data_IF_411420174367
#
_entry.id   IF_411420174367
#
_cell.length_a   1.000
_cell.length_b   1.000
_cell.length_c   1.000
_cell.angle_alpha   90.00
_cell.angle_beta   90.00
_cell.angle_gamma   90.00
#
_symmetry.space_group_name_H-M   'P 1'
#
loop_
_entity.id
_entity.type
_entity.pdbx_description
1 polymer ?
#
# COMPACT_ATOMS: atom_id res chain seq x y z
N UNK A 1 -38.69 6.63 1.96
CA UNK A 1 -37.45 4.99 2.15
C UNK A 1 -36.35 6.54 2.33
N UNK A 2 -35.90 6.89 3.64
CA UNK A 2 -35.06 7.77 3.55
C UNK A 2 -34.41 7.61 5.37
N UNK A 3 -34.61 6.34 5.93
CA UNK A 3 -34.52 5.73 7.21
C UNK A 3 -33.36 6.11 7.33
N UNK A 4 -32.18 6.35 6.67
CA UNK A 4 -30.37 6.00 6.86
C UNK A 4 -29.77 7.12 7.53
N UNK A 5 -30.21 7.95 7.58
CA UNK A 5 -29.21 9.18 7.80
C UNK A 5 -29.11 9.60 9.14
N UNK A 6 -30.39 9.81 9.73
CA UNK A 6 -30.36 9.86 11.24
C UNK A 6 -29.45 8.75 12.49
N UNK A 7 -29.42 7.94 11.44
CA UNK A 7 -28.49 6.72 12.66
C UNK A 7 -27.29 7.05 12.28
N UNK A 8 -26.29 7.54 11.43
CA UNK A 8 -25.34 8.32 11.32
C UNK A 8 -24.56 9.00 12.37
N UNK A 9 -25.45 10.09 11.99
CA UNK A 9 -25.34 11.04 14.07
C UNK A 9 -25.47 10.33 15.25
N UNK A 10 -26.28 9.64 15.49
CA UNK A 10 -26.65 8.89 16.70
C UNK A 10 -25.07 7.75 17.07
N UNK A 11 -24.54 7.50 15.70
CA UNK A 11 -23.16 6.55 16.11
C UNK A 11 -21.92 7.77 16.46
N UNK A 12 -22.01 8.72 15.68
CA UNK A 12 -21.18 9.75 16.42
C UNK A 12 -21.32 10.33 18.00
N UNK A 13 -22.67 10.19 18.44
CA UNK A 13 -23.25 10.94 19.52
C UNK A 13 -22.95 10.44 20.91
N UNK A 14 -22.97 8.65 19.94
CA UNK A 14 -22.55 7.41 21.13
C UNK A 14 -20.92 7.32 21.39
N UNK A 15 -20.10 8.01 20.68
CA UNK A 15 -18.77 7.86 20.59
C UNK A 15 -17.99 8.77 22.20
N UNK A 16 -18.70 9.42 22.52
CA UNK A 16 -18.32 10.36 23.32
C UNK A 16 -17.39 11.56 22.93
N UNK A 17 -16.44 11.60 21.61
CA UNK A 17 -15.67 12.14 21.38
C UNK A 17 -15.63 13.67 21.21
N UNK A 18 -15.70 14.34 22.01
CA UNK A 18 -15.49 15.99 22.35
C UNK A 18 -13.99 16.34 21.44
N UNK A 19 -14.17 17.14 20.71
CA UNK A 19 -13.07 17.93 19.89
C UNK A 19 -12.66 19.31 20.42
N UNK A 20 -12.22 18.63 21.74
CA UNK A 20 -11.12 20.00 22.39
C UNK A 20 -9.71 20.33 22.02
N UNK A 21 -9.80 20.95 20.77
CA UNK A 21 -8.27 20.91 20.56
C UNK A 21 -8.19 21.72 18.99
N UNK A 22 -8.64 23.51 19.22
CA UNK A 22 -7.75 24.22 18.43
C UNK A 22 -6.61 24.19 18.72
N UNK A 23 -5.76 25.50 17.62
CA UNK A 23 -4.23 25.68 17.95
C UNK A 23 -3.58 25.92 18.97
N UNK A 24 -2.63 25.53 19.48
CA UNK A 24 -1.56 26.18 20.51
C UNK A 24 -0.74 27.05 19.43
N UNK A 25 -0.38 28.61 20.11
CA UNK A 25 0.48 29.28 19.40
C UNK A 25 1.20 29.35 20.28
N UNK A 26 3.01 29.15 19.54
CA UNK A 26 4.20 29.46 20.64
C UNK A 26 5.27 28.71 19.68
N UNK A 27 6.30 29.63 19.63
CA UNK A 27 6.89 30.60 19.72
C UNK A 27 7.89 31.02 18.86
N UNK A 28 8.03 32.42 18.68
CA UNK A 28 8.94 32.88 17.63
C UNK A 28 10.58 32.45 18.02
N UNK A 29 11.51 31.91 17.11
CA UNK A 29 12.74 31.46 17.21
C UNK A 29 13.25 31.80 15.58
N UNK A 30 14.11 33.19 15.84
CA UNK A 30 15.01 33.42 14.32
C UNK A 30 16.57 32.92 14.43
N UNK A 31 16.77 32.01 13.58
CA UNK A 31 18.10 31.80 13.29
C UNK A 31 18.23 31.96 12.01
N UNK A 32 18.98 33.11 11.52
CA UNK A 32 20.28 33.97 10.55
C UNK A 32 21.47 33.92 11.41
N UNK A 33 22.50 33.67 11.50
CA UNK A 33 23.05 33.43 10.08
C UNK A 33 23.89 32.26 10.20
N UNK A 34 24.90 31.55 9.35
CA UNK A 34 25.96 32.30 8.50
C UNK A 34 26.46 31.16 7.40
N UNK A 35 27.53 31.78 6.58
CA UNK A 35 28.31 31.28 5.14
C UNK A 35 29.13 30.29 6.18
N UNK A 36 30.40 29.24 4.74
CA UNK A 36 31.03 30.51 3.98
C UNK A 36 30.61 29.48 2.49
N UNK A 37 31.10 30.35 1.38
CA UNK A 37 31.03 30.01 -0.18
C UNK A 37 32.39 29.40 -0.36
N UNK A 38 32.14 28.05 -1.12
CA UNK A 38 33.41 27.56 -1.88
C UNK A 38 33.86 28.49 -3.07
N UNK A 39 35.40 28.86 -2.45
CA UNK A 39 36.08 29.83 -3.52
C UNK A 39 35.84 29.06 -5.01
N UNK A 40 35.93 29.99 -6.45
CA UNK A 40 36.20 29.41 -7.41
C UNK A 40 37.28 29.32 -7.63
N UNK A 41 38.48 28.44 -8.94
CA UNK A 41 39.65 28.30 -9.35
C UNK A 41 39.71 27.40 -10.55
N UNK A 42 40.47 27.52 -11.41
CA UNK A 42 39.81 27.86 -12.66
C UNK A 42 40.66 26.43 -13.59
N UNK A 43 39.92 25.91 -14.65
CA UNK A 43 40.50 25.35 -16.01
C UNK A 43 41.36 24.96 -16.22
N UNK A 44 41.91 23.63 -17.21
CA UNK A 44 42.50 23.21 -18.18
C UNK A 44 42.39 21.62 -17.93
N UNK A 45 41.81 20.92 -18.60
CA UNK A 45 41.14 21.27 -20.19
C UNK A 45 41.38 19.92 -21.57
N UNK A 46 40.86 19.97 -22.57
CA UNK A 46 41.20 18.97 -23.68
C UNK A 46 40.23 17.43 -23.18
N UNK A 47 39.93 16.96 -24.20
CA UNK A 47 38.77 15.49 -24.30
C UNK A 47 37.39 15.51 -24.73
N UNK A 48 37.23 15.78 -25.93
CA UNK A 48 35.82 16.06 -26.55
C UNK A 48 35.49 14.29 -26.97
N UNK A 49 34.90 13.29 -26.67
CA UNK A 49 34.28 12.30 -27.53
C UNK A 49 32.84 12.89 -28.11
N UNK A 50 33.12 13.15 -29.74
CA UNK A 50 32.72 12.53 -30.70
C UNK A 50 31.42 11.66 -31.00
N UNK A 51 30.27 11.89 -31.14
CA UNK A 51 29.54 10.85 -31.18
C UNK A 51 28.23 11.48 -31.80
N UNK A 52 27.62 10.79 -33.01
CA UNK A 52 26.51 11.73 -33.24
C UNK A 52 24.89 11.25 -33.24
N UNK A 53 24.42 12.17 -33.68
CA UNK A 53 22.92 11.65 -33.06
C UNK A 53 22.06 10.78 -34.15
N UNK A 54 21.88 9.73 -33.88
CA UNK A 54 20.97 8.96 -34.80
C UNK A 54 19.69 8.89 -33.87
N UNK A 55 18.68 8.13 -34.54
CA UNK A 55 18.00 8.58 -35.41
C UNK A 55 16.75 7.64 -36.11
N UNK A 56 15.85 8.19 -35.42
CA UNK A 56 14.57 7.69 -36.03
C UNK A 56 13.97 6.17 -35.81
N UNK A 57 12.46 5.81 -35.41
CA UNK A 57 11.66 4.81 -36.46
C UNK A 57 11.06 3.07 -35.26
N UNK A 58 10.01 3.62 -34.48
CA UNK A 58 9.10 2.68 -34.98
C UNK A 58 9.03 1.44 -34.91
N UNK A 59 7.97 0.52 -33.74
CA UNK A 59 6.96 0.13 -34.01
C UNK A 59 7.43 -1.39 -33.89
N UNK A 60 6.01 -2.30 -32.95
CA UNK A 60 5.76 -3.26 -33.17
C UNK A 60 5.90 -4.38 -31.73
N UNK A 61 5.13 -5.36 -31.90
CA UNK A 61 5.03 -6.45 -30.92
C UNK A 61 4.73 -6.12 -29.51
N UNK A 62 3.65 -6.93 -28.70
CA UNK A 62 3.88 -8.43 -28.58
C UNK A 62 5.08 -9.37 -27.97
N UNK A 63 4.71 -9.62 -26.85
CA UNK A 63 3.61 -10.90 -26.33
C UNK A 63 3.60 -11.15 -24.96
N UNK A 64 2.40 -11.66 -24.35
CA UNK A 64 2.35 -12.09 -22.80
C UNK A 64 2.86 -12.64 -23.02
N UNK A 65 3.98 -13.24 -21.37
CA UNK A 65 4.49 -14.35 -20.57
C UNK A 65 4.07 -13.93 -19.34
N UNK A 66 2.53 -14.70 -18.84
CA UNK A 66 3.12 -15.13 -17.47
C UNK A 66 2.91 -16.53 -17.35
N UNK A 67 4.08 -16.29 -16.87
CA UNK A 67 4.52 -17.88 -16.88
C UNK A 67 4.38 -18.25 -15.07
N UNK A 68 3.06 -18.11 -14.62
CA UNK A 68 2.70 -18.87 -13.68
C UNK A 68 3.44 -20.52 -13.55
N UNK A 69 4.32 -20.93 -12.71
CA UNK A 69 4.25 -22.45 -12.85
C UNK A 69 3.30 -22.72 -11.70
N UNK A 70 2.47 -23.27 -11.94
CA UNK A 70 1.17 -23.92 -11.65
C UNK A 70 1.48 -25.48 -10.57
N UNK A 71 1.00 -25.31 -9.39
CA UNK A 71 1.25 -26.53 -9.03
C UNK A 71 1.08 -27.89 -9.56
N UNK A 72 1.65 -28.37 -9.49
CA UNK A 72 1.66 -30.16 -10.02
C UNK A 72 2.20 -30.60 -7.96
N UNK A 73 1.16 -31.13 -7.23
CA UNK A 73 1.56 -31.29 -6.25
C UNK A 73 1.54 -33.03 -6.35
N UNK A 74 2.43 -33.46 -6.41
CA UNK A 74 2.39 -35.35 -6.35
C UNK A 74 3.00 -35.90 -4.68
N UNK A 75 1.34 -35.95 -4.48
CA UNK A 75 1.45 -37.08 -3.03
C UNK A 75 1.31 -38.39 -3.30
N UNK A 76 2.46 -38.51 -2.85
CA UNK A 76 3.36 -40.37 -3.57
C UNK A 76 2.48 -41.06 -2.37
N UNK A 77 1.35 -41.37 -2.08
CA UNK A 77 0.45 -42.08 -1.42
C UNK A 77 1.54 -43.53 -1.36
N UNK A 78 1.71 -44.81 -0.36
CA UNK A 78 1.99 -45.72 -0.16
C UNK A 78 2.53 -46.90 -1.03
N UNK A 79 4.12 -47.39 -0.24
CA UNK A 79 3.79 -48.61 -0.27
C UNK A 79 4.32 -48.68 1.08
N UNK A 80 4.06 -49.58 2.47
CA UNK A 80 5.01 -49.98 3.41
C UNK A 80 4.81 -51.91 3.30
N UNK A 81 5.49 -51.99 3.08
CA UNK A 81 5.62 -53.88 2.86
C UNK A 81 5.90 -54.23 4.10
N UNK A 82 4.44 -54.62 4.01
CA UNK A 82 4.25 -55.77 5.24
C UNK A 82 4.03 -57.34 4.81
N UNK A 83 5.50 -58.05 5.34
CA UNK A 83 6.04 -59.37 5.18
C UNK A 83 7.13 -59.92 5.90
N UNK A 84 6.86 -60.22 6.87
CA UNK A 84 8.39 -60.48 8.05
C UNK A 84 8.35 -61.20 9.05
N UNK A 85 6.53 -61.84 9.45
CA UNK A 85 6.29 -62.78 10.64
C UNK A 85 7.17 -63.96 10.38
N UNK A 86 8.37 -64.36 11.21
CA UNK A 86 9.59 -65.28 11.68
C UNK A 86 8.78 -65.90 12.51
N UNK A 87 8.14 -66.93 12.49
CA UNK A 87 7.46 -68.10 13.65
C UNK A 87 9.05 -68.75 13.77
N UNK A 88 9.06 -68.23 15.14
CA UNK A 88 9.91 -69.40 15.89
C UNK A 88 9.41 -70.33 16.38
N UNK A 89 9.24 -71.74 16.52
CA UNK A 89 8.84 -72.74 17.67
C UNK A 89 9.12 -72.76 18.46
N UNK A 90 8.15 -72.50 19.84
CA UNK A 90 8.62 -73.09 20.88
C UNK A 90 9.42 -74.07 21.52
N UNK A 91 10.15 -74.38 21.60
CA UNK A 91 10.87 -75.93 21.81
C UNK A 91 10.08 -76.19 22.78
N UNK A 92 9.84 -77.45 23.43
CA UNK A 92 9.51 -77.85 24.70
C UNK A 92 10.51 -78.26 25.48
N UNK A 93 10.71 -77.99 26.26
CA UNK A 93 11.63 -78.10 27.55
C UNK A 93 10.36 -78.40 28.83
N UNK A 94 10.27 -79.86 28.81
CA UNK A 94 9.97 -80.28 30.10
C UNK A 94 10.72 -79.64 31.40
N UNK A 95 10.18 -78.94 32.08
CA UNK A 95 10.85 -78.58 33.17
C UNK A 95 9.55 -79.06 34.57
N UNK A 96 10.09 -79.69 35.49
CA UNK A 96 9.20 -80.71 36.36
C UNK A 96 8.90 -79.83 37.70
N UNK A 97 7.66 -79.69 37.67
CA UNK A 97 6.90 -79.14 38.56
C UNK A 97 7.65 -78.49 40.08
N UNK A 98 7.61 -77.32 40.38
CA UNK A 98 7.04 -76.22 41.39
C UNK A 98 6.03 -75.59 41.47
N UNK A 99 5.31 -75.30 42.46
CA UNK A 99 4.01 -74.91 42.74
C UNK A 99 4.51 -73.92 43.88
N UNK A 100 4.75 -72.14 42.50
CA UNK A 100 5.07 -71.38 43.38
C UNK A 100 3.91 -70.53 43.93
N UNK A 101 4.07 -69.53 44.73
CA UNK A 101 3.05 -69.15 45.89
C UNK A 101 2.61 -68.15 45.58
N UNK A 102 0.93 -67.77 45.57
CA UNK A 102 0.27 -66.58 45.74
C UNK A 102 0.59 -65.61 45.50
N UNK A 103 1.15 -65.02 43.96
CA UNK A 103 1.59 -63.85 43.54
C UNK A 103 0.29 -62.62 43.14
N UNK A 104 -1.76 -63.16 43.28
CA UNK A 104 -2.11 -62.13 43.18
C UNK A 104 -2.67 -61.05 43.67
N UNK A 105 -1.66 -60.26 44.41
CA UNK A 105 -1.46 -59.39 45.89
C UNK A 105 -1.01 -58.18 44.78
N UNK A 106 -0.43 -57.91 43.68
CA UNK A 106 0.39 -57.11 42.96
C UNK A 106 -0.50 -56.70 41.97
N UNK A 107 -1.61 -57.50 41.27
CA UNK A 107 -2.48 -57.56 40.43
C UNK A 107 -3.36 -55.95 40.10
N UNK A 108 -4.38 -56.02 41.21
CA UNK A 108 -5.16 -54.92 41.36
C UNK A 108 -4.38 -53.43 41.17
N UNK A 109 -3.18 -53.28 41.99
CA UNK A 109 -2.84 -52.40 41.96
C UNK A 109 -2.23 -51.12 40.93
N UNK A 110 -1.73 -52.45 39.67
CA UNK A 110 -1.82 -51.95 38.15
C UNK A 110 -2.63 -51.65 37.80
N UNK A 111 -3.68 -52.36 37.82
CA UNK A 111 -4.90 -51.90 37.04
C UNK A 111 -5.22 -50.00 37.48
N UNK A 112 -5.30 -49.79 38.83
CA UNK A 112 -5.95 -48.49 38.93
C UNK A 112 -5.10 -47.35 38.98
N UNK A 113 -3.56 -47.50 38.58
CA UNK A 113 -3.03 -46.91 38.16
C UNK A 113 -2.90 -46.69 36.53
N UNK A 114 -3.39 -47.68 35.89
CA UNK A 114 -3.53 -48.00 34.40
C UNK A 114 -4.80 -46.43 34.47
N UNK A 115 -6.19 -46.55 34.40
CA UNK A 115 -7.36 -45.98 34.79
C UNK A 115 -7.04 -44.89 34.88
N UNK A 116 -5.88 -44.27 36.69
CA UNK A 116 -5.97 -43.55 36.71
C UNK A 116 -5.13 -42.25 35.57
N UNK A 117 -3.93 -43.08 34.63
CA UNK A 117 -2.92 -42.57 34.06
C UNK A 117 -4.42 -42.43 32.46
N UNK A 118 -5.13 -43.69 32.24
CA UNK A 118 -6.11 -42.96 30.93
C UNK A 118 -6.99 -41.97 31.34
N UNK A 119 -7.72 -41.67 32.43
CA UNK A 119 -8.32 -40.95 32.96
C UNK A 119 -7.67 -38.94 32.49
N UNK A 120 -6.23 -39.28 33.35
CA UNK A 120 -5.93 -37.99 32.96
C UNK A 120 -5.23 -37.91 31.66
N UNK A 121 -4.88 -38.63 30.76
CA UNK A 121 -4.62 -38.55 29.29
C UNK A 121 -5.81 -38.10 28.96
N UNK A 122 -6.72 -38.46 28.98
CA UNK A 122 -8.14 -38.08 28.46
C UNK A 122 -8.20 -36.22 28.35
N UNK A 123 -8.00 -36.33 29.65
CA UNK A 123 -8.37 -34.68 30.13
C UNK A 123 -7.73 -33.73 29.69
N UNK A 124 -6.09 -34.40 28.97
CA UNK A 124 -4.94 -33.61 28.62
C UNK A 124 -5.03 -33.52 27.26
N UNK A 125 -5.78 -34.28 26.38
CA UNK A 125 -6.47 -34.49 25.04
C UNK A 125 -7.52 -33.49 24.56
N UNK A 126 -8.58 -33.47 25.44
CA UNK A 126 -9.48 -32.66 25.80
C UNK A 126 -9.28 -31.11 26.27
N UNK A 127 -8.39 -31.02 27.12
CA UNK A 127 -7.73 -29.36 26.94
C UNK A 127 -7.17 -28.96 25.75
N UNK A 128 -6.27 -29.73 25.23
CA UNK A 128 -5.22 -29.34 23.86
C UNK A 128 -6.54 -29.26 22.86
N UNK A 129 -7.51 -30.17 23.07
CA UNK A 129 -9.04 -30.09 22.06
C UNK A 129 -9.27 -28.72 21.54
N UNK A 130 -9.35 -28.02 23.14
CA UNK A 130 -10.44 -26.88 23.08
C UNK A 130 -9.10 -25.85 23.32
N UNK A 131 -8.39 -26.46 23.34
CA UNK A 131 -7.05 -24.63 23.31
C UNK A 131 -6.90 -24.82 21.52
N UNK A 132 -7.33 -25.68 20.50
CA UNK A 132 -6.98 -25.62 19.61
C UNK A 132 -7.93 -25.23 18.23
N UNK A 133 -8.71 -25.31 19.05
CA UNK A 133 -10.11 -24.87 18.71
C UNK A 133 -10.28 -23.11 19.04
N UNK A 134 -10.15 -22.65 19.76
CA UNK A 134 -9.26 -21.32 20.22
C UNK A 134 -8.53 -20.41 19.47
N UNK A 135 -7.58 -21.42 19.22
CA UNK A 135 -6.68 -21.12 18.54
C UNK A 135 -6.82 -20.40 16.96
N UNK A 136 -7.68 -21.74 16.43
CA UNK A 136 -8.33 -22.06 15.18
C UNK A 136 -9.39 -20.49 15.19
N UNK A 137 -10.12 -20.02 16.17
CA UNK A 137 -10.74 -19.49 15.60
C UNK A 137 -10.72 -17.72 15.98
N UNK A 138 -9.21 -17.60 16.88
CA UNK A 138 -8.15 -16.63 17.10
C UNK A 138 -7.97 -16.13 15.40
N UNK A 139 -7.62 -17.22 14.81
CA UNK A 139 -6.62 -16.68 13.48
C UNK A 139 -7.49 -16.65 12.40
N UNK A 140 -8.55 -17.74 12.33
CA UNK A 140 -10.00 -17.01 11.30
C UNK A 140 -10.59 -15.36 11.71
N UNK A 141 -10.06 -15.09 12.95
CA UNK A 141 -10.89 -13.51 13.44
C UNK A 141 -9.26 -13.16 13.14
N UNK A 142 -8.69 -12.95 13.14
CA UNK A 142 -7.29 -11.91 12.13
C UNK A 142 -7.14 -12.06 10.98
N UNK A 143 -7.42 -13.20 10.56
CA UNK A 143 -7.85 -13.37 8.79
C UNK A 143 -8.76 -12.77 8.17
N UNK A 144 -9.99 -12.63 8.76
CA UNK A 144 -10.89 -11.62 8.69
C UNK A 144 -10.30 -10.22 8.58
N UNK A 145 -10.15 -9.76 9.82
CA UNK A 145 -9.89 -8.67 9.94
C UNK A 145 -8.92 -7.84 8.86
N UNK A 146 -7.85 -8.89 8.70
CA UNK A 146 -6.86 -8.77 7.83
C UNK A 146 -7.77 -8.43 6.14
N UNK A 147 -8.56 -9.25 5.62
CA UNK A 147 -9.16 -9.08 4.52
C UNK A 147 -10.17 -8.32 4.65
N UNK A 148 -10.57 -7.33 5.60
CA UNK A 148 -11.53 -6.36 5.95
C UNK A 148 -10.50 -5.44 5.40
N UNK A 149 -9.37 -5.07 6.19
CA UNK A 149 -8.83 -4.05 6.23
C UNK A 149 -7.91 -3.84 4.54
N UNK A 150 -7.58 -4.88 4.10
CA UNK A 150 -7.43 -4.82 2.34
C UNK A 150 -7.88 -4.13 1.77
N UNK A 151 -9.61 -4.97 2.00
CA UNK A 151 -10.75 -4.37 0.77
C UNK A 151 -10.93 -2.64 1.48
N UNK A 152 -10.72 -2.19 2.59
CA UNK A 152 -10.97 -0.98 2.93
C UNK A 152 -9.87 0.21 2.54
N UNK A 153 -9.18 -0.54 1.91
CA UNK A 153 -7.26 0.38 1.63
C UNK A 153 -7.41 0.37 -0.12
N UNK A 154 -8.37 -0.91 -0.56
CA UNK A 154 -8.12 -1.51 -2.12
C UNK A 154 -9.43 -0.21 -2.57
N UNK A 155 -9.97 0.02 -1.63
CA UNK A 155 -11.50 1.11 -1.95
C UNK A 155 -11.13 2.57 -1.63
N UNK A 156 -10.30 2.63 -0.75
CA UNK A 156 -9.77 3.88 -0.33
C UNK A 156 -8.67 4.68 -1.79
N UNK A 157 -7.90 3.88 -2.36
CA UNK A 157 -6.81 3.91 -3.56
C UNK A 157 -7.60 4.37 -4.74
N UNK A 158 -8.93 3.48 -4.60
CA UNK A 158 -9.46 3.88 -5.77
C UNK A 158 -10.42 4.93 -5.98
N UNK A 159 -11.03 5.62 -4.86
CA UNK A 159 -11.52 6.96 -4.60
C UNK A 159 -10.60 8.06 -4.85
N UNK A 160 -9.33 7.57 -4.48
CA UNK A 160 -8.10 8.63 -4.82
C UNK A 160 -7.88 8.77 -5.92
N UNK A 161 -7.93 7.62 -6.70
CA UNK A 161 -7.77 7.61 -8.00
C UNK A 161 -8.63 8.09 -8.81
N UNK A 162 -9.80 8.15 -8.31
CA UNK A 162 -11.11 8.98 -9.22
C UNK A 162 -10.66 10.49 -8.80
N UNK A 163 -10.67 11.05 -7.59
CA UNK A 163 -10.71 12.58 -7.09
C UNK A 163 -9.18 12.95 -8.08
N UNK A 164 -8.07 12.19 -7.88
CA UNK A 164 -7.36 12.26 -9.02
C UNK A 164 -7.32 12.78 -10.31
N UNK A 165 -8.16 11.82 -11.22
CA UNK A 165 -8.69 11.79 -12.41
C UNK A 165 -9.83 13.05 -12.56
N UNK A 166 -10.52 13.66 -11.92
CA UNK A 166 -11.52 14.99 -11.55
C UNK A 166 -10.59 15.96 -11.50
N UNK A 167 -9.34 15.91 -10.59
CA UNK A 167 -8.77 17.09 -10.65
C UNK A 167 -7.43 17.62 -11.57
N UNK A 168 -7.88 16.17 -12.15
CA UNK A 168 -6.49 16.74 -13.30
C UNK A 168 -7.75 17.34 -14.70
N UNK A 169 -8.42 16.54 -14.83
CA UNK A 169 -9.78 17.00 -15.89
C UNK A 169 -9.64 18.86 -15.60
N UNK A 170 -10.16 19.15 -14.26
CA UNK A 170 -10.13 20.53 -13.84
C UNK A 170 -8.74 21.76 -14.07
N UNK A 171 -7.45 21.03 -13.54
CA UNK A 171 -6.24 21.59 -14.48
C UNK A 171 -6.67 21.89 -15.82
N UNK A 172 -6.73 20.58 -16.47
CA UNK A 172 -6.68 21.04 -17.97
C UNK A 172 -7.53 22.08 -18.31
N UNK A 173 -8.93 21.90 -18.04
CA UNK A 173 -9.81 23.15 -18.19
C UNK A 173 -9.12 24.45 -17.85
N UNK A 174 -8.74 24.48 -16.37
CA UNK A 174 -8.24 25.83 -15.66
C UNK A 174 -6.69 26.48 -17.11
N UNK A 175 -6.61 25.32 -17.37
CA UNK A 175 -5.16 25.93 -18.53
C UNK A 175 -5.55 26.15 -19.96
N UNK A 176 -6.64 26.13 -20.18
CA UNK A 176 -7.66 26.14 -21.55
C UNK A 176 -8.08 27.63 -21.17
N UNK A 177 -8.59 28.05 -20.52
CA UNK A 177 -8.96 29.38 -19.77
C UNK A 177 -8.08 30.14 -19.91
N UNK A 178 -6.78 30.11 -18.81
CA UNK A 178 -6.00 30.59 -18.90
C UNK A 178 -4.88 30.90 -19.84
N UNK A 179 -4.97 30.23 -21.38
CA UNK A 179 -4.69 30.29 -22.86
C UNK A 179 -5.45 31.33 -23.19
N UNK A 180 -6.40 31.15 -23.27
CA UNK A 180 -8.00 31.56 -23.75
C UNK A 180 -7.50 33.43 -23.33
N UNK A 181 -7.71 33.66 -21.90
CA UNK A 181 -7.32 35.01 -21.33
C UNK A 181 -6.07 35.55 -21.84
N UNK A 182 -4.88 34.73 -22.08
CA UNK A 182 -3.45 35.22 -22.50
C UNK A 182 -3.57 35.84 -24.13
N UNK A 183 -4.35 34.95 -24.90
CA UNK A 183 -4.26 35.38 -26.20
C UNK A 183 -5.39 36.42 -26.35
N UNK A 184 -6.59 36.93 -25.46
CA UNK A 184 -7.20 37.98 -25.37
C UNK A 184 -6.45 39.47 -24.88
N UNK A 185 -5.54 39.41 -23.96
CA UNK A 185 -4.50 40.16 -23.28
C UNK A 185 -3.65 40.34 -24.51
N UNK A 186 -2.67 39.17 -25.49
CA UNK A 186 -2.12 40.03 -26.59
C UNK A 186 -3.18 41.00 -27.98
N UNK A 187 -4.61 39.96 -27.55
CA UNK A 187 -4.92 41.03 -28.78
C UNK A 187 -5.14 42.50 -28.23
N UNK A 188 -5.22 42.67 -26.96
CA UNK A 188 -6.20 43.96 -26.88
C UNK A 188 -4.40 44.85 -26.25
N UNK A 189 -3.79 44.65 -26.55
CA UNK A 189 -2.06 44.73 -26.17
C UNK A 189 -1.67 45.12 -27.74
N UNK A 190 -1.86 45.04 -28.37
CA UNK A 190 -1.97 45.21 -29.89
C UNK A 190 -2.67 46.32 -30.86
N UNK A 191 -4.09 46.13 -29.96
CA UNK A 191 -5.02 47.11 -30.49
C UNK A 191 -4.76 48.94 -29.42
N UNK A 192 -4.49 48.86 -28.64
CA UNK A 192 -3.45 49.77 -27.55
C UNK A 192 -2.44 50.26 -28.28
N UNK A 193 -1.53 49.03 -28.74
CA UNK A 193 -0.52 50.08 -29.57
C UNK A 193 -0.77 50.48 -30.46
N UNK A 194 -1.61 49.96 -31.78
CA UNK A 194 -1.57 50.80 -32.48
C UNK A 194 -2.91 51.57 -32.19
N UNK A 195 -3.41 52.07 -31.44
CA UNK A 195 -4.28 53.50 -31.06
C UNK A 195 -3.13 54.46 -30.63
N UNK A 196 -2.25 54.29 -30.13
CA UNK A 196 -1.39 55.16 -29.08
C UNK A 196 -0.10 55.52 -30.72
N UNK A 197 0.55 54.94 -31.70
CA UNK A 197 0.61 55.06 -32.84
C UNK A 197 0.22 55.73 -33.56
N UNK A 198 -1.43 55.87 -33.82
CA UNK A 198 -2.61 56.66 -34.80
C UNK A 198 -2.23 58.06 -34.33
N UNK A 199 -2.23 58.23 -32.70
CA UNK A 199 -2.28 59.15 -31.81
C UNK A 199 -1.23 60.46 -32.03
N UNK A 200 0.19 59.46 -31.91
CA UNK A 200 1.91 59.97 -31.86
C UNK A 200 1.65 60.82 -33.66
N UNK A 201 0.89 60.17 -34.46
CA UNK A 201 1.30 60.30 -35.79
C UNK A 201 -0.14 61.78 -36.27
N UNK A 202 -0.90 61.50 -35.48
CA UNK A 202 -1.77 62.99 -35.70
C UNK A 202 -1.29 63.97 -34.81
N UNK A 203 -0.40 63.52 -33.79
CA UNK A 203 -0.20 65.10 -33.27
C UNK A 203 1.51 65.68 -33.75
N UNK A 204 1.85 65.07 -34.38
CA UNK A 204 3.10 65.45 -35.33
C UNK A 204 2.02 66.50 -36.64
N UNK A 205 1.22 65.92 -37.11
CA UNK A 205 0.53 66.60 -37.42
C UNK A 205 -0.10 68.19 -37.65
N UNK A 206 -0.11 68.31 -36.22
CA UNK A 206 -1.06 69.00 -35.39
C UNK A 206 0.28 70.79 -34.76
N UNK A 207 1.12 70.05 -34.66
CA UNK A 207 2.51 70.77 -34.10
C UNK A 207 3.31 71.53 -35.54
N UNK A 208 2.77 71.02 -36.61
CA UNK A 208 3.19 71.85 -37.60
C UNK A 208 2.66 72.76 -38.42
N UNK A 209 1.60 73.00 -38.14
CA UNK A 209 0.66 74.46 -38.23
C UNK A 209 0.60 75.71 -37.96
N UNK A 210 1.83 75.71 -36.32
CA UNK A 210 1.50 76.80 -35.97
C UNK A 210 3.08 77.69 -35.92
N UNK A 211 3.32 77.99 -37.38
CA UNK A 211 4.70 78.81 -37.78
C UNK A 211 3.56 79.96 -38.74
N UNK A 212 3.18 80.81 -37.77
CA UNK A 212 2.49 82.10 -38.73
C UNK A 212 3.46 82.59 -38.58
N UNK A 213 3.63 83.59 -39.60
CA UNK A 213 4.72 84.83 -39.51
C UNK A 213 4.70 86.04 -38.88
N UNK A 214 5.08 86.09 -37.50
CA UNK A 214 4.92 87.37 -36.60
C UNK A 214 6.13 87.81 -37.25
N UNK A 215 5.60 89.44 -38.61
CA UNK A 215 6.65 90.10 -39.07
C UNK A 215 6.25 91.55 -38.75
N UNK A 216 6.66 92.18 -38.06
CA UNK A 216 6.34 93.58 -37.43
C UNK A 216 7.69 93.93 -36.39
#
# INVERSE_FOLDING_TARGET
MYEGLDNLKSLYDRAGKTFSGGPSAAQDVPRRTAQPDPVRQPSVGSGAPKYPRTGDNRATGRDNSSDVRSRRGGSTAAQLDSAGHRESPPKEVEEEGRRSPSYHRGACVSESLFDRVTLALRGDLEHERDRRLQLADTVLKHRAEFAFAQLENERALTSLGDELRVARVDIDRSRAEITALQTLVDIHHREHKALCEMLERKDVLHRKKQRTDGTA
#
